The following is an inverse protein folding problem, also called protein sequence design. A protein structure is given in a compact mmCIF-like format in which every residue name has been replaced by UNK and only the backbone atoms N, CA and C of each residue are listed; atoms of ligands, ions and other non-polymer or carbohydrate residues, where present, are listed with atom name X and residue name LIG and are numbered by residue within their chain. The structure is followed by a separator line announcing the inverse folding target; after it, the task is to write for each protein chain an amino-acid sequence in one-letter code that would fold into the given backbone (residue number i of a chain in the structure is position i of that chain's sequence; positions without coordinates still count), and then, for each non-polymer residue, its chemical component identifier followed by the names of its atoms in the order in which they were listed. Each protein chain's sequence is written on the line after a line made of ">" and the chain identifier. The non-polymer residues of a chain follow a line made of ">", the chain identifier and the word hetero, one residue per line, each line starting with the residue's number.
data_IF_390029545601
#
_entry.id   IF_390029545601
#
_cell.length_a   1.000
_cell.length_b   1.000
_cell.length_c   1.000
_cell.angle_alpha   90.00
_cell.angle_beta   90.00
_cell.angle_gamma   90.00
#
_symmetry.space_group_name_H-M   'P 1'
#
loop_
_entity.id
_entity.type
_entity.pdbx_description
1 polymer ?
#
# COMPACT_ATOMS: atom_id res chain seq x y z
N UNK A 1 -24.20 26.93 -49.84
CA UNK A 1 -23.72 25.16 -50.68
C UNK A 1 -22.49 25.43 -51.01
N UNK A 2 -21.11 24.42 -50.88
CA UNK A 2 -21.86 23.06 -50.45
C UNK A 2 -20.56 22.79 -49.48
N UNK A 3 -20.86 21.96 -48.15
CA UNK A 3 -20.02 21.56 -47.28
C UNK A 3 -19.06 20.52 -47.73
N UNK A 4 -17.83 20.23 -47.73
CA UNK A 4 -17.09 18.74 -47.94
C UNK A 4 -16.19 18.76 -46.82
N UNK A 5 -15.69 17.37 -46.08
CA UNK A 5 -15.51 16.98 -45.14
C UNK A 5 -14.06 17.11 -44.68
N UNK A 6 -13.70 17.14 -43.53
CA UNK A 6 -13.37 16.29 -42.49
C UNK A 6 -12.28 15.05 -42.91
N UNK A 7 -10.75 15.03 -42.77
CA UNK A 7 -9.96 14.97 -41.75
C UNK A 7 -8.11 14.69 -42.07
N UNK A 8 -7.62 15.12 -41.14
CA UNK A 8 -6.69 15.69 -40.91
C UNK A 8 -5.68 15.70 -39.48
N UNK A 9 -5.15 14.76 -39.16
CA UNK A 9 -4.44 13.94 -38.32
C UNK A 9 -3.75 14.89 -37.27
N UNK A 10 -4.17 14.57 -35.84
CA UNK A 10 -3.80 15.09 -34.83
C UNK A 10 -2.16 15.07 -35.00
N UNK A 11 -1.68 16.19 -34.26
CA UNK A 11 0.02 16.41 -33.80
C UNK A 11 -0.65 17.06 -32.78
N UNK A 12 -0.57 16.81 -31.66
CA UNK A 12 -0.71 17.33 -30.16
C UNK A 12 0.59 17.33 -29.28
N UNK A 13 1.50 17.95 -29.65
CA UNK A 13 2.45 17.94 -28.53
C UNK A 13 2.31 17.86 -27.09
N UNK A 14 2.32 16.54 -26.08
CA UNK A 14 1.65 16.73 -24.68
C UNK A 14 3.00 17.57 -24.03
N UNK A 15 2.16 18.22 -24.01
CA UNK A 15 2.93 18.83 -22.19
C UNK A 15 2.88 18.23 -21.06
N UNK A 16 3.78 17.87 -20.80
CA UNK A 16 3.91 17.31 -19.40
C UNK A 16 4.03 18.13 -18.11
N UNK A 17 3.17 18.77 -17.18
CA UNK A 17 2.53 19.84 -16.71
C UNK A 17 2.93 18.43 -15.40
N UNK A 18 4.56 18.81 -14.72
CA UNK A 18 4.73 17.88 -13.62
C UNK A 18 4.33 18.53 -12.85
N UNK A 19 2.70 18.49 -12.25
CA UNK A 19 3.02 19.01 -10.58
C UNK A 19 3.60 17.95 -9.58
N UNK A 20 4.10 18.17 -8.93
CA UNK A 20 4.82 17.70 -7.69
C UNK A 20 3.62 17.20 -6.51
N UNK A 21 2.99 16.12 -7.28
CA UNK A 21 1.94 15.23 -6.53
C UNK A 21 3.10 14.80 -5.57
N UNK A 22 3.13 15.07 -4.60
CA UNK A 22 3.34 14.83 -2.82
C UNK A 22 3.37 12.73 -3.64
N UNK A 23 4.27 12.52 -3.50
CA UNK A 23 4.21 11.16 -3.97
C UNK A 23 3.86 10.43 -2.72
N UNK A 24 2.62 10.38 -2.92
CA UNK A 24 1.98 9.08 -2.05
C UNK A 24 3.01 7.84 -1.84
N UNK A 25 3.45 7.31 -0.58
CA UNK A 25 4.72 6.11 -1.11
C UNK A 25 3.49 5.06 -1.58
N UNK A 26 3.69 4.68 -2.48
CA UNK A 26 2.64 3.41 -3.02
C UNK A 26 3.28 2.39 -2.56
N UNK A 27 2.01 1.31 -2.11
CA UNK A 27 2.51 -0.13 -1.80
C UNK A 27 2.55 -0.85 -3.11
N UNK A 28 3.22 -1.68 -3.36
CA UNK A 28 3.14 -2.98 -4.44
C UNK A 28 3.28 -4.56 -3.82
N UNK A 29 2.64 -5.17 -4.69
CA UNK A 29 2.79 -6.43 -4.68
C UNK A 29 3.01 -7.47 -5.71
N UNK A 30 4.36 -7.95 -5.84
CA UNK A 30 4.33 -8.44 -6.97
C UNK A 30 4.24 -10.29 -6.80
N UNK A 31 3.39 -10.49 -7.92
CA UNK A 31 3.44 -12.33 -7.48
C UNK A 31 3.79 -12.83 -8.86
N UNK A 32 4.49 -14.12 -8.86
CA UNK A 32 4.58 -15.13 -10.05
C UNK A 32 4.30 -16.58 -10.14
N UNK A 33 3.78 -17.43 -10.53
CA UNK A 33 3.43 -18.38 -10.65
C UNK A 33 2.96 -19.38 -11.49
N UNK A 34 3.10 -21.11 -11.57
CA UNK A 34 2.58 -21.67 -12.29
C UNK A 34 0.99 -21.72 -11.89
N UNK A 35 0.46 -21.86 -12.96
CA UNK A 35 -1.49 -21.75 -12.44
C UNK A 35 -1.98 -23.15 -13.61
N UNK A 36 -2.86 -24.15 -12.54
CA UNK A 36 -3.02 -25.14 -13.30
C UNK A 36 -4.79 -24.76 -12.96
N UNK A 37 -5.80 -24.35 -13.95
CA UNK A 37 -7.26 -23.94 -13.47
C UNK A 37 -7.12 -22.63 -13.20
N UNK A 38 -7.45 -22.37 -11.35
CA UNK A 38 -7.64 -21.34 -10.81
C UNK A 38 -6.72 -21.34 -9.62
N UNK A 39 -6.67 -20.12 -9.51
CA UNK A 39 -5.76 -19.69 -7.98
C UNK A 39 -6.37 -18.10 -7.15
N UNK A 40 -6.32 -18.27 -6.28
CA UNK A 40 -7.16 -17.49 -5.48
C UNK A 40 -6.18 -16.84 -4.51
N UNK A 41 -5.69 -15.75 -4.77
CA UNK A 41 -4.18 -14.87 -4.26
C UNK A 41 -5.13 -14.09 -3.11
N UNK A 42 -4.73 -13.82 -1.57
CA UNK A 42 -5.35 -12.96 -0.49
C UNK A 42 -4.04 -12.01 -0.05
N UNK A 43 -4.11 -11.11 0.14
CA UNK A 43 -3.27 -10.39 0.69
C UNK A 43 -3.96 -9.29 2.05
N UNK A 44 -3.73 -9.67 3.09
CA UNK A 44 -3.82 -8.90 4.25
C UNK A 44 -2.60 -7.92 5.25
N UNK A 45 -2.35 -6.96 5.19
CA UNK A 45 -1.12 -6.34 5.35
C UNK A 45 -0.11 -7.18 4.66
N UNK A 46 0.97 -7.41 5.22
CA UNK A 46 2.17 -7.89 4.61
C UNK A 46 1.90 -9.45 4.02
N UNK A 47 0.73 -9.93 4.52
CA UNK A 47 0.90 -11.14 4.83
C UNK A 47 -0.47 -11.65 3.25
N UNK A 48 0.47 -12.77 2.85
CA UNK A 48 -0.12 -13.22 1.42
C UNK A 48 -0.49 -14.58 1.60
N UNK A 49 -1.62 -15.16 1.50
CA UNK A 49 -1.62 -16.42 1.31
C UNK A 49 -2.60 -16.81 -0.15
N UNK A 50 -1.84 -17.59 -0.65
CA UNK A 50 -1.99 -18.04 -2.24
C UNK A 50 -2.74 -19.18 -1.69
N UNK A 51 -4.07 -19.82 -1.92
CA UNK A 51 -5.18 -20.68 -2.08
C UNK A 51 -5.36 -21.23 -3.53
N UNK A 52 -4.48 -22.27 -4.03
CA UNK A 52 -5.20 -22.79 -5.24
C UNK A 52 -5.74 -24.01 -5.12
N UNK A 53 -6.30 -24.92 -5.93
CA UNK A 53 -6.93 -26.14 -5.78
C UNK A 53 -5.52 -27.01 -5.76
N UNK A 54 -5.09 -27.63 -4.97
CA UNK A 54 -3.89 -28.22 -3.89
C UNK A 54 -3.08 -28.80 -4.92
N UNK A 55 -2.79 -28.82 -6.08
CA UNK A 55 -1.97 -29.27 -7.79
C UNK A 55 -1.64 -28.30 -8.19
N UNK A 56 -2.56 -27.04 -8.27
CA UNK A 56 -2.37 -26.14 -9.24
C UNK A 56 -2.15 -25.21 -9.44
N UNK A 57 -1.55 -24.45 -8.09
CA UNK A 57 -0.23 -23.53 -8.01
C UNK A 57 1.41 -24.19 -7.58
N UNK A 58 2.21 -23.70 -8.72
CA UNK A 58 3.61 -24.35 -8.30
C UNK A 58 4.68 -23.22 -8.64
N UNK A 59 5.70 -23.00 -8.37
CA UNK A 59 6.92 -22.43 -8.34
C UNK A 59 6.52 -21.16 -7.46
N UNK A 60 5.53 -20.81 -7.01
CA UNK A 60 4.99 -19.13 -6.93
C UNK A 60 6.20 -18.44 -5.93
N UNK A 61 6.18 -17.33 -6.68
CA UNK A 61 7.14 -16.09 -5.60
C UNK A 61 6.41 -14.69 -5.44
N UNK A 62 6.47 -14.40 -4.39
CA UNK A 62 6.37 -12.81 -4.62
C UNK A 62 6.89 -11.99 -3.52
N UNK A 63 7.10 -10.64 -3.39
CA UNK A 63 7.02 -9.54 -3.06
C UNK A 63 6.64 -8.73 -3.00
N UNK A 64 6.57 -8.13 -2.01
CA UNK A 64 5.77 -7.21 -0.94
C UNK A 64 6.07 -6.01 -0.37
N UNK A 65 6.27 -4.76 -1.21
CA UNK A 65 6.87 -3.67 -0.87
C UNK A 65 5.88 -2.53 0.08
N UNK A 66 5.84 -2.35 1.22
CA UNK A 66 4.64 -1.80 2.38
C UNK A 66 3.38 -2.67 2.22
N UNK A 67 3.23 -2.24 3.69
CA UNK A 67 2.04 -2.87 3.90
C UNK A 67 1.02 -2.73 3.51
N UNK A 68 0.00 -3.28 3.04
CA UNK A 68 -1.43 -3.11 2.49
C UNK A 68 -2.07 -2.42 3.78
N UNK A 69 -2.78 -1.23 3.68
CA UNK A 69 -3.20 -0.55 4.95
C UNK A 69 -4.65 -1.23 6.02
N UNK A 70 -4.67 -1.84 6.72
CA UNK A 70 -5.82 -2.16 7.87
C UNK A 70 -7.51 -1.04 7.50
N UNK A 71 -7.17 -0.19 6.48
CA UNK A 71 -8.43 0.89 5.79
C UNK A 71 -8.67 0.32 4.75
N UNK A 72 -9.94 1.08 3.93
CA UNK A 72 -10.53 0.99 2.99
C UNK A 72 -9.38 1.73 1.90
N UNK A 73 -8.88 0.99 1.30
CA UNK A 73 -7.84 1.47 -0.05
C UNK A 73 -8.36 1.24 -1.51
N UNK A 74 -7.88 1.56 -2.83
CA UNK A 74 -8.41 1.03 -3.52
C UNK A 74 -6.64 0.28 -4.82
N UNK A 75 -7.17 -0.81 -4.37
CA UNK A 75 -6.00 -1.60 -5.00
C UNK A 75 -6.43 -1.90 -6.72
N UNK A 76 -5.07 -1.94 -7.13
CA UNK A 76 -4.99 -1.63 -8.81
C UNK A 76 -4.20 -3.03 -9.45
N UNK A 77 -4.65 -3.42 -10.35
CA UNK A 77 -3.61 -4.33 -11.12
C UNK A 77 -3.25 -4.41 -12.25
N UNK A 78 -2.27 -4.75 -12.34
CA UNK A 78 -1.57 -4.63 -13.54
C UNK A 78 -1.20 -6.38 -13.91
N UNK A 79 -1.42 -6.43 -14.86
CA UNK A 79 -0.99 -8.10 -15.65
C UNK A 79 0.11 -7.88 -16.25
N UNK A 80 1.46 -8.59 -15.28
CA UNK A 80 2.58 -8.89 -16.35
C UNK A 80 2.78 -10.08 -17.07
N UNK A 81 1.72 -11.29 -16.96
CA UNK A 81 1.53 -11.91 -18.40
C UNK A 81 1.37 -13.15 -17.87
N UNK A 82 0.59 -14.04 -18.72
CA UNK A 82 -0.18 -15.43 -18.66
C UNK A 82 -1.14 -15.48 -19.82
N UNK A 83 -1.50 -16.16 -19.96
CA UNK A 83 -2.57 -16.67 -20.90
C UNK A 83 -3.81 -16.93 -20.84
N UNK A 84 -4.47 -16.81 -19.62
CA UNK A 84 -5.44 -16.45 -19.10
C UNK A 84 -6.18 -15.47 -18.41
N UNK A 85 -6.72 -14.91 -17.08
CA UNK A 85 -7.61 -13.60 -16.48
C UNK A 85 -6.67 -13.87 -15.90
N UNK A 86 -6.66 -12.53 -15.10
CA UNK A 86 -5.99 -11.91 -13.97
C UNK A 86 -7.10 -11.34 -13.58
N UNK A 87 -7.47 -11.03 -12.35
CA UNK A 87 -8.61 -9.98 -11.83
C UNK A 87 -8.81 -9.79 -10.55
N UNK A 88 -9.10 -8.48 -9.87
CA UNK A 88 -9.60 -8.61 -8.21
C UNK A 88 -11.23 -8.57 -8.17
N UNK A 89 -10.95 -10.15 -7.56
CA UNK A 89 -12.66 -10.53 -7.10
C UNK A 89 -13.12 -9.44 -5.81
N UNK A 90 -12.26 -8.84 -4.96
CA UNK A 90 -12.83 -8.19 -4.10
C UNK A 90 -11.65 -6.84 -3.79
N UNK A 91 -12.29 -6.09 -3.26
CA UNK A 91 -11.15 -4.86 -2.52
C UNK A 91 -11.17 -5.14 -1.19
N UNK A 92 -10.03 -4.35 -0.62
CA UNK A 92 -9.83 -4.06 0.42
C UNK A 92 -11.14 -3.14 1.77
N UNK A 93 -11.79 -3.72 1.99
CA UNK A 93 -13.20 -3.18 3.14
C UNK A 93 -13.07 -3.96 4.51
N UNK A 94 -13.70 -3.02 5.41
CA UNK A 94 -13.87 -3.86 6.78
C UNK A 94 -14.70 -5.32 6.57
N UNK A 95 -15.61 -5.58 5.61
CA UNK A 95 -16.76 -6.77 5.63
C UNK A 95 -15.73 -7.76 5.32
N UNK A 96 -13.96 -7.57 4.60
CA UNK A 96 -13.47 -8.46 4.67
C UNK A 96 -11.96 -8.61 4.98
N UNK A 97 -12.08 -7.93 5.70
CA UNK A 97 -10.88 -7.52 7.03
C UNK A 97 -9.51 -6.99 6.15
N UNK A 98 -10.19 -5.94 5.22
CA UNK A 98 -9.14 -5.17 4.76
C UNK A 98 -7.81 -6.07 3.76
N UNK A 99 -8.80 -7.46 3.02
CA UNK A 99 -7.94 -8.29 2.30
C UNK A 99 -8.80 -7.89 1.12
N UNK A 100 -7.29 -7.32 -0.11
CA UNK A 100 -7.55 -7.78 -1.17
C UNK A 100 -7.29 -9.06 -1.87
N UNK A 101 -8.73 -9.57 -2.11
CA UNK A 101 -8.46 -10.80 -3.49
C UNK A 101 -8.58 -10.82 -4.40
N UNK A 102 -6.82 -11.72 -5.17
CA UNK A 102 -6.95 -11.54 -6.90
C UNK A 102 -7.34 -12.97 -7.14
N UNK A 103 -8.17 -13.50 -8.34
CA UNK A 103 -8.28 -14.27 -9.04
C UNK A 103 -7.43 -14.68 -10.39
N UNK A 104 -6.59 -15.61 -10.27
CA UNK A 104 -5.78 -16.04 -11.68
C UNK A 104 -6.39 -17.46 -12.16
N UNK A 105 -6.82 -17.26 -13.30
CA UNK A 105 -7.41 -18.39 -14.24
C UNK A 105 -6.87 -18.96 -15.37
N UNK A 106 -6.45 -20.11 -15.64
CA UNK A 106 -5.76 -20.73 -16.58
C UNK A 106 -7.30 -21.66 -17.25
N UNK A 107 -7.71 -20.88 -18.04
CA UNK A 107 -8.82 -21.82 -18.98
C UNK A 107 -8.58 -23.18 -20.06
N UNK A 108 -7.07 -22.89 -19.76
CA UNK A 108 -6.96 -24.31 -21.16
C UNK A 108 -6.12 -25.48 -20.54
N UNK A 109 -5.97 -26.45 -20.72
CA UNK A 109 -5.50 -27.71 -20.16
C UNK A 109 -3.93 -27.29 -19.94
N UNK A 110 -3.79 -28.10 -18.91
CA UNK A 110 -2.21 -27.97 -18.66
C UNK A 110 -1.71 -26.65 -17.58
N UNK A 111 -0.52 -26.40 -16.80
CA UNK A 111 -0.04 -25.70 -16.11
C UNK A 111 0.77 -24.26 -16.90
N UNK A 112 -0.05 -22.95 -16.92
CA UNK A 112 0.80 -21.70 -17.55
C UNK A 112 1.81 -20.87 -16.28
N UNK A 113 2.80 -20.01 -16.66
CA UNK A 113 3.05 -19.03 -15.72
C UNK A 113 2.40 -18.07 -16.05
N UNK A 114 2.03 -16.99 -15.02
CA UNK A 114 1.54 -16.15 -14.23
C UNK A 114 1.91 -15.21 -14.13
N UNK A 115 2.43 -13.67 -13.93
CA UNK A 115 2.59 -12.79 -13.26
C UNK A 115 1.76 -11.31 -13.21
N UNK A 116 1.86 -10.85 -12.34
CA UNK A 116 0.62 -9.66 -11.84
C UNK A 116 1.59 -8.99 -10.74
N UNK A 117 1.28 -7.58 -10.82
CA UNK A 117 1.62 -6.54 -9.63
C UNK A 117 0.38 -6.37 -9.51
N UNK A 118 0.22 -6.19 -7.95
CA UNK A 118 -1.27 -5.00 -7.22
C UNK A 118 -0.23 -3.72 -6.96
N UNK A 119 -1.10 -2.27 -7.02
CA UNK A 119 -0.22 -1.17 -6.35
C UNK A 119 -1.60 -0.82 -5.84
N UNK A 120 -0.99 0.05 -4.46
CA UNK A 120 -1.89 0.87 -3.80
C UNK A 120 -1.57 2.02 -3.04
N UNK A 121 -2.56 2.75 -2.60
CA UNK A 121 -1.80 4.12 -2.29
C UNK A 121 -1.65 4.52 -0.57
N UNK A 122 -0.41 4.13 0.04
CA UNK A 122 -0.07 4.26 1.34
C UNK A 122 -0.61 5.60 2.14
N UNK A 123 -0.08 6.59 1.62
CA UNK A 123 -0.95 7.71 2.33
C UNK A 123 -0.45 8.00 3.03
N UNK A 124 0.58 7.47 4.06
CA UNK A 124 0.73 7.96 5.22
C UNK A 124 1.61 7.27 5.76
N UNK A 125 3.28 6.87 5.74
CA UNK A 125 4.29 6.63 6.36
C UNK A 125 4.60 8.17 6.51
N UNK A 126 4.63 9.17 6.50
CA UNK A 126 5.27 10.33 6.70
C UNK A 126 4.79 11.22 7.82
N UNK A 127 4.00 10.12 8.47
CA UNK A 127 4.04 9.97 10.53
C UNK A 127 4.84 9.75 11.55
N UNK A 128 5.72 8.92 11.28
CA UNK A 128 6.44 8.35 12.05
C UNK A 128 8.20 8.21 12.43
N UNK A 129 8.31 9.25 11.37
CA UNK A 129 9.55 9.17 11.27
C UNK A 129 9.81 10.54 12.48
N UNK A 130 9.28 11.57 12.28
CA UNK A 130 9.57 12.31 13.26
C UNK A 130 9.24 12.43 14.63
N UNK A 131 9.22 11.33 15.37
CA UNK A 131 9.23 10.88 16.48
C UNK A 131 10.61 10.12 17.33
N UNK A 132 11.53 10.91 16.47
CA UNK A 132 12.83 10.81 17.19
C UNK A 132 13.70 11.84 17.89
N UNK A 133 13.26 13.02 17.87
CA UNK A 133 13.77 13.90 18.23
C UNK A 133 13.44 15.24 19.59
N UNK A 134 12.70 14.93 19.59
CA UNK A 134 12.14 15.72 21.04
C UNK A 134 12.44 14.97 22.20
N UNK A 135 12.96 14.18 21.95
CA UNK A 135 13.65 13.64 24.17
C UNK A 135 15.02 13.77 24.44
N UNK A 136 15.80 14.81 23.55
CA UNK A 136 16.77 15.43 24.16
C UNK A 136 16.70 16.56 25.16
N UNK A 137 15.69 17.22 25.02
CA UNK A 137 15.64 18.49 25.50
C UNK A 137 14.49 19.03 26.99
N UNK A 138 14.35 18.17 27.59
CA UNK A 138 13.72 18.39 29.20
C UNK A 138 14.42 17.18 30.60
N UNK A 139 15.78 17.84 30.51
CA UNK A 139 16.51 17.16 31.14
C UNK A 139 17.29 18.15 32.30
N UNK A 140 16.96 19.84 32.21
CA UNK A 140 17.69 20.45 32.97
C UNK A 140 16.72 21.49 33.74
N UNK A 141 15.62 21.00 33.81
CA UNK A 141 14.82 21.98 34.85
C UNK A 141 14.54 21.71 36.12
N UNK A 142 15.45 20.59 36.74
CA UNK A 142 15.15 20.68 38.40
C UNK A 142 15.96 20.68 39.02
N UNK A 143 15.88 21.59 39.35
CA UNK A 143 17.06 21.69 41.29
C UNK A 143 17.32 23.21 41.62
N UNK A 144 16.27 24.14 41.97
CA UNK A 144 16.65 25.77 42.30
C UNK A 144 15.80 26.07 43.15
N UNK A 145 14.39 26.13 43.59
CA UNK A 145 13.32 26.94 44.24
C UNK A 145 13.33 26.00 46.05
N UNK A 146 14.24 26.34 46.81
CA UNK A 146 14.19 25.62 48.15
C UNK A 146 13.75 27.30 49.16
N UNK A 147 12.00 27.05 49.29
CA UNK A 147 11.26 28.02 50.06
C UNK A 147 11.63 27.57 51.61
N UNK A 148 12.60 28.31 52.36
CA UNK A 148 12.44 28.60 53.54
C UNK A 148 11.47 29.99 54.00
N UNK A 149 10.27 29.44 54.51
CA UNK A 149 9.47 30.18 55.36
C UNK A 149 9.05 29.47 56.81
N UNK A 150 9.24 30.47 57.65
CA UNK A 150 8.72 30.04 59.26
C UNK A 150 10.34 29.65 59.96
N UNK A 151 10.40 30.24 60.82
CA UNK A 151 10.35 30.26 62.80
C UNK A 151 11.12 31.27 62.80
N UNK A 152 10.56 32.75 63.29
CA UNK A 152 10.64 33.57 63.82
C UNK A 152 9.32 34.33 64.77
N UNK A 153 8.69 33.23 65.85
CA UNK A 153 7.77 34.24 66.00
C UNK A 153 7.67 33.20 67.86
N UNK A 154 8.84 34.23 68.88
CA UNK A 154 7.69 34.61 69.70
C UNK A 154 8.81 33.82 70.75
N UNK A 155 9.93 34.63 71.93
CA UNK A 155 10.02 34.20 73.30
C UNK A 155 10.61 35.31 73.63
N UNK A 156 9.87 36.24 74.53
CA UNK A 156 9.75 37.00 75.39
C UNK A 156 10.11 35.56 77.06
N UNK A 157 10.62 36.49 77.61
CA UNK A 157 11.35 37.81 78.72
C UNK A 157 12.15 38.68 78.75
#
# INVERSE_FOLDING_TARGET
>A
MTVRSILGRFAGVAMLLTLSVGIAHAGTLRWTGEVDDTAIIRLDGRDLRANGNMRGIRNARFDVDGALPNRPVRVRLVKEGGRGDVEILEQPSARNNYTAVVRVRDGQAGSSRYGFILQWDNGRDDRRDDRWDSRRDRRDDRRGDRWDDDWNRGRRP
#
